data_IF_431471062876
#
_entry.id   IF_431471062876
#
_cell.length_a   1.000
_cell.length_b   1.000
_cell.length_c   1.000
_cell.angle_alpha   90.00
_cell.angle_beta   90.00
_cell.angle_gamma   90.00
#
_symmetry.space_group_name_H-M   'P 1'
#
loop_
_entity.id
_entity.type
_entity.pdbx_description
1 polymer ?
#
# COMPACT_ATOMS: atom_id res chain seq x y z
N UNK A 1 7.73 -12.96 10.81
CA UNK A 1 7.71 -11.60 10.34
C UNK A 1 7.37 -11.52 9.02
N UNK A 2 7.74 -12.66 8.26
CA UNK A 2 7.02 -12.45 6.33
C UNK A 2 5.49 -12.97 6.53
N UNK A 3 4.92 -13.16 7.06
CA UNK A 3 3.42 -13.78 7.08
C UNK A 3 2.73 -12.40 7.39
N UNK A 4 3.49 -11.81 8.63
CA UNK A 4 2.93 -10.41 9.31
C UNK A 4 3.16 -9.15 8.18
N UNK A 5 4.25 -9.26 7.31
CA UNK A 5 4.68 -7.88 6.29
C UNK A 5 3.60 -8.42 5.11
N UNK A 6 3.05 -9.61 4.90
CA UNK A 6 2.09 -9.95 3.96
C UNK A 6 1.37 -9.71 4.19
N UNK A 7 0.71 -9.82 5.45
CA UNK A 7 -0.85 -9.81 5.41
C UNK A 7 -0.49 -8.20 5.75
N UNK A 8 0.06 -7.42 6.23
CA UNK A 8 -0.36 -6.05 6.00
C UNK A 8 0.14 -5.08 5.07
N UNK A 9 0.64 -6.03 4.44
CA UNK A 9 1.17 -5.22 3.00
C UNK A 9 -0.39 -5.29 1.94
N UNK A 10 -0.90 -6.27 2.28
CA UNK A 10 -1.97 -6.67 1.41
C UNK A 10 -3.53 -6.24 1.83
N UNK A 11 -3.99 -5.88 2.92
CA UNK A 11 -4.69 -5.30 4.09
C UNK A 11 -4.55 -3.95 3.90
N UNK A 12 -3.44 -2.95 3.89
CA UNK A 12 -3.87 -1.70 3.60
C UNK A 12 -4.72 -1.26 2.38
N UNK A 13 -4.33 -1.33 1.31
CA UNK A 13 -4.61 -1.17 0.30
C UNK A 13 -5.91 -1.54 0.12
N UNK A 14 -6.33 -2.97 0.39
CA UNK A 14 -7.42 -2.96 0.88
C UNK A 14 -8.85 -2.18 1.45
N UNK A 15 -8.42 -2.01 2.94
CA UNK A 15 -9.17 -1.06 3.68
C UNK A 15 -9.68 0.49 3.13
N UNK A 16 -8.48 0.65 2.54
CA UNK A 16 -9.22 2.38 2.56
C UNK A 16 -9.84 2.48 1.02
N UNK A 17 -9.45 1.66 0.10
CA UNK A 17 -10.15 1.00 -1.01
C UNK A 17 -11.80 1.20 -0.77
N UNK A 18 -12.15 -0.28 0.25
CA UNK A 18 -13.29 -0.14 0.67
C UNK A 18 -14.52 0.45 1.23
N UNK A 19 -13.01 1.18 2.18
CA UNK A 19 -14.20 2.23 3.13
C UNK A 19 -14.56 3.64 2.37
N UNK A 20 -13.42 3.98 1.45
CA UNK A 20 -14.27 5.09 0.13
C UNK A 20 -15.16 4.70 -0.24
N UNK A 21 -15.04 3.50 -0.85
CA UNK A 21 -16.18 2.90 -1.88
C UNK A 21 -17.53 2.75 -1.35
N UNK A 22 -17.67 3.22 -0.06
CA UNK A 22 -18.66 3.09 0.60
C UNK A 22 -19.84 4.54 0.73
N UNK A 23 -19.01 5.65 0.14
CA UNK A 23 -19.52 6.73 -0.33
C UNK A 23 -20.01 6.83 -1.74
N UNK A 24 -21.20 7.73 -1.78
CA UNK A 24 -21.35 8.22 -3.21
C UNK A 24 -20.77 9.34 -3.55
N UNK A 25 -20.46 9.50 -4.82
CA UNK A 25 -19.96 10.96 -5.57
C UNK A 25 -20.49 12.09 -4.83
N UNK A 26 -22.27 11.95 -4.67
CA UNK A 26 -22.60 12.65 -4.08
C UNK A 26 -22.44 13.18 -2.87
N UNK A 27 -21.35 12.51 -2.06
CA UNK A 27 -21.65 12.35 -0.82
C UNK A 27 -19.51 12.53 -0.29
N UNK A 28 -19.24 13.30 -1.52
CA UNK A 28 -17.50 13.61 -1.30
C UNK A 28 -17.45 14.32 0.26
N UNK A 29 -17.96 15.81 0.71
CA UNK A 29 -17.53 16.05 2.21
C UNK A 29 -17.43 14.79 3.21
N UNK A 30 -18.44 13.97 3.25
CA UNK A 30 -18.52 12.49 4.00
C UNK A 30 -17.43 12.11 3.88
N UNK A 31 -17.12 11.81 2.60
CA UNK A 31 -15.83 10.69 2.19
C UNK A 31 -14.54 11.84 2.83
N UNK A 32 -14.25 12.62 2.25
CA UNK A 32 -13.02 13.30 3.06
C UNK A 32 -13.11 13.36 4.64
N UNK A 33 -14.13 13.73 5.11
CA UNK A 33 -14.03 13.56 6.62
C UNK A 33 -14.11 12.40 7.42
N UNK A 34 -14.27 11.46 6.41
CA UNK A 34 -13.59 10.01 6.50
C UNK A 34 -12.08 9.59 6.55
N UNK A 35 -11.59 10.37 5.62
CA UNK A 35 -10.69 10.04 5.50
C UNK A 35 -9.67 11.14 6.04
N UNK A 36 -9.85 12.36 6.64
CA UNK A 36 -9.02 13.22 7.90
C UNK A 36 -9.51 12.11 9.55
N UNK A 37 -10.51 11.77 9.57
CA UNK A 37 -10.89 10.68 10.54
C UNK A 37 -9.69 9.75 10.78
N UNK A 38 -9.42 8.94 9.65
CA UNK A 38 -8.74 7.90 9.44
C UNK A 38 -7.12 8.24 9.60
N UNK A 39 -7.11 9.48 9.04
CA UNK A 39 -5.84 9.91 9.33
C UNK A 39 -5.33 9.84 10.95
N UNK A 40 -6.36 10.82 11.46
CA UNK A 40 -6.35 11.37 12.66
C UNK A 40 -5.84 9.76 13.85
N UNK A 41 -6.91 8.81 13.73
CA UNK A 41 -6.81 7.70 14.13
C UNK A 41 -5.55 6.99 13.94
N UNK A 42 -4.76 6.90 12.81
CA UNK A 42 -3.66 6.31 12.26
C UNK A 42 -2.15 6.91 13.09
N UNK A 43 -2.34 8.44 13.30
CA UNK A 43 -1.10 9.26 13.67
C UNK A 43 -1.10 8.51 15.85
N UNK A 44 -2.70 8.90 16.05
CA UNK A 44 -2.53 8.55 17.21
C UNK A 44 -2.52 7.31 17.80
N UNK A 45 -2.92 5.97 17.10
CA UNK A 45 -2.36 5.11 17.42
C UNK A 45 -1.09 4.42 17.32
N UNK A 46 -0.75 5.16 16.39
CA UNK A 46 1.01 5.21 16.14
C UNK A 46 1.89 5.90 17.69
N UNK A 47 1.31 7.40 17.73
CA UNK A 47 1.64 7.46 19.20
C UNK A 47 1.41 6.94 20.25
N UNK A 48 0.32 6.44 20.70
CA UNK A 48 -0.39 5.29 22.01
C UNK A 48 0.81 4.24 21.64
N UNK A 49 1.00 3.34 20.41
CA UNK A 49 1.90 2.42 20.70
C UNK A 49 3.48 2.69 21.41
N UNK A 50 3.77 3.26 20.46
CA UNK A 50 5.12 4.13 21.04
C UNK A 50 5.26 4.99 23.22
N UNK A 51 3.92 4.43 23.46
CA UNK A 51 4.28 4.77 25.01
C UNK A 51 3.46 3.75 25.48
N UNK A 52 2.39 2.73 25.09
CA UNK A 52 2.19 1.54 25.76
C UNK A 52 2.84 0.37 25.71
N UNK A 53 3.52 0.35 24.92
CA UNK A 53 4.47 -1.29 23.86
C UNK A 53 5.96 -1.05 25.00
N UNK A 54 6.37 -0.42 25.22
CA UNK A 54 8.07 0.26 26.29
C UNK A 54 7.31 -0.46 27.61
N UNK A 55 5.85 0.29 27.97
CA UNK A 55 5.65 -0.29 29.07
C UNK A 55 5.02 -1.74 29.62
N UNK A 56 4.67 -2.28 29.02
CA UNK A 56 4.17 -3.69 28.34
C UNK A 56 5.57 -4.18 28.89
N UNK A 57 6.75 -3.96 28.22
CA UNK A 57 7.78 -4.91 27.51
C UNK A 57 8.63 -5.12 28.83
N UNK A 58 8.61 -3.91 29.87
CA UNK A 58 9.34 -3.71 30.98
C UNK A 58 8.54 -4.59 32.42
N UNK A 59 7.28 -5.45 31.74
CA UNK A 59 6.72 -6.37 32.74
C UNK A 59 7.52 -7.17 32.53
N UNK A 60 8.04 -8.37 34.06
CA UNK A 60 8.67 -9.69 34.09
C UNK A 60 7.82 -10.73 33.30
N UNK A 61 7.85 -11.64 32.54
CA UNK A 61 7.45 -12.71 32.32
C UNK A 61 8.18 -13.57 31.99
N UNK A 62 7.68 -15.19 32.69
CA UNK A 62 8.40 -16.85 32.77
C UNK A 62 9.72 -16.23 33.06
N UNK A 63 10.01 -15.41 33.99
CA UNK A 63 11.59 -15.87 34.93
C UNK A 63 12.39 -14.73 34.13
N UNK A 64 12.28 -13.94 33.18
CA UNK A 64 12.73 -12.99 32.21
C UNK A 64 12.62 -11.34 32.55
N UNK A 65 13.32 -10.59 32.67
CA UNK A 65 13.43 -9.50 33.04
C UNK A 65 12.21 -8.55 31.69
N UNK A 66 11.62 -9.32 30.25
CA UNK A 66 11.37 -8.51 29.48
C UNK A 66 10.11 -9.30 28.94
N UNK A 67 9.57 -8.83 28.84
CA UNK A 67 7.65 -9.39 28.23
C UNK A 67 7.56 -9.24 26.60
N UNK A 68 8.36 -9.85 25.63
CA UNK A 68 7.67 -9.56 24.21
C UNK A 68 6.47 -10.73 24.14
N UNK A 69 5.97 -11.56 24.71
CA UNK A 69 4.51 -12.22 24.86
C UNK A 69 3.67 -10.92 24.60
N UNK A 70 3.23 -10.30 25.85
CA UNK A 70 2.91 -9.31 26.04
C UNK A 70 2.47 -8.29 25.18
N UNK A 71 3.72 -7.32 24.56
CA UNK A 71 3.55 -6.55 23.40
C UNK A 71 3.30 -6.56 22.09
N UNK A 72 2.91 -8.40 21.91
CA UNK A 72 2.49 -8.84 20.90
C UNK A 72 0.97 -9.52 21.29
N UNK A 73 0.74 -9.52 22.00
CA UNK A 73 -0.72 -9.93 22.53
C UNK A 73 -1.91 -8.94 22.26
N UNK A 74 -1.20 -7.83 22.74
CA UNK A 74 -2.03 -6.68 22.99
C UNK A 74 -2.64 -6.35 21.26
N UNK A 75 -1.48 -6.06 20.51
CA UNK A 75 -2.32 -5.89 18.95
C UNK A 75 -2.97 -6.91 17.95
N UNK A 76 -2.84 -8.37 18.97
CA UNK A 76 -3.46 -9.41 18.62
C UNK A 76 -4.86 -9.21 18.91
N UNK A 77 -5.19 -9.22 19.94
CA UNK A 77 -6.34 -9.21 20.47
C UNK A 77 -7.25 -7.83 19.93
N UNK A 78 -6.73 -6.59 20.11
CA UNK A 78 -7.19 -5.47 18.96
C UNK A 78 -7.51 -5.74 17.77
N UNK A 79 -6.54 -6.17 17.33
CA UNK A 79 -7.09 -6.69 15.53
C UNK A 79 -8.00 -7.89 15.24
N UNK A 80 -7.89 -8.72 16.39
CA UNK A 80 -9.50 -9.79 16.45
C UNK A 80 -10.58 -9.05 16.84
N UNK A 81 -10.46 -8.08 17.69
CA UNK A 81 -11.87 -7.46 17.87
C UNK A 81 -12.32 -6.55 16.18
N UNK A 82 -11.16 -5.81 16.12
CA UNK A 82 -11.31 -4.82 14.74
C UNK A 82 -12.11 -5.69 13.66
N UNK A 83 -11.28 -7.20 13.57
CA UNK A 83 -12.16 -8.07 12.26
C UNK A 83 -13.77 -8.89 12.72
N UNK A 84 -13.67 -8.92 13.93
CA UNK A 84 -15.57 -9.56 14.76
C UNK A 84 -16.09 -8.31 14.15
N UNK A 85 -16.09 -6.77 14.46
CA UNK A 85 -16.56 -5.57 14.29
C UNK A 85 -17.09 -5.62 12.64
N UNK A 86 -15.74 -6.26 12.13
CA UNK A 86 -15.89 -5.62 10.43
C UNK A 86 -16.46 -7.17 9.97
N UNK A 87 -16.71 -8.00 10.03
CA UNK A 87 -17.26 -9.35 10.01
C UNK A 87 -18.83 -9.12 10.21
N UNK A 88 -19.11 -8.54 11.12
CA UNK A 88 -20.79 -7.57 11.72
C UNK A 88 -20.94 -7.04 11.29
N UNK A 89 -20.48 -6.30 10.10
CA UNK A 89 -21.19 -5.22 9.63
C UNK A 89 -20.78 -5.38 8.08
N UNK A 90 -20.56 -6.57 7.80
CA UNK A 90 -20.32 -7.28 6.24
C UNK A 90 -22.11 -6.80 5.32
N UNK A 91 -23.12 -6.88 6.20
CA UNK A 91 -24.74 -6.84 5.41
C UNK A 91 -24.97 -5.51 5.03
N UNK A 92 -24.01 -4.04 5.92
CA UNK A 92 -24.24 -2.94 5.76
C UNK A 92 -23.31 -2.71 4.78
N UNK A 93 -22.27 -2.95 4.50
CA UNK A 93 -21.47 -2.54 3.26
C UNK A 93 -21.88 -2.81 1.54
N UNK A 94 -21.20 -1.40 0.90
CA UNK A 94 -21.36 -1.79 -0.04
C UNK A 94 -20.54 -2.47 -0.92
N UNK A 95 -20.54 -3.40 -1.70
CA UNK A 95 -19.88 -4.37 -1.99
C UNK A 95 -19.50 -3.91 -3.92
N UNK A 96 -18.35 -2.98 -4.11
CA UNK A 96 -18.26 -2.43 -5.19
C UNK A 96 -17.38 -3.88 -6.19
N UNK A 97 -18.01 -4.20 -7.38
CA UNK A 97 -17.29 -4.86 -8.04
C UNK A 97 -16.22 -4.92 -8.58
N UNK A 98 -15.31 -5.95 -8.88
CA UNK A 98 -14.33 -5.50 -9.49
C UNK A 98 -14.29 -5.27 -10.81
N UNK A 99 -13.14 -4.11 -11.09
CA UNK A 99 -12.76 -3.26 -12.69
C UNK A 99 -12.45 -4.12 -12.77
N UNK A 100 -12.78 -4.76 -13.68
CA UNK A 100 -12.02 -5.90 -14.71
C UNK A 100 -10.50 -6.28 -14.65
N UNK A 101 -9.47 -6.43 -15.29
CA UNK A 101 -8.81 -6.55 -15.18
C UNK A 101 -7.53 -6.12 -14.42
N UNK A 102 -7.09 -6.79 -13.75
CA UNK A 102 -5.72 -6.63 -12.76
C UNK A 102 -4.93 -5.00 -13.15
N UNK A 103 -4.77 -4.25 -12.78
CA UNK A 103 -4.52 -3.13 -13.59
C UNK A 103 -2.81 -2.79 -13.26
N UNK A 104 -2.51 -3.93 -13.04
CA UNK A 104 -0.76 -3.77 -12.54
C UNK A 104 -0.41 -4.71 -13.55
N UNK A 105 -0.94 -6.16 -13.75
CA UNK A 105 -0.61 -6.59 -14.96
C UNK A 105 -1.13 -6.41 -16.40
N UNK A 106 -1.82 -5.15 -16.43
CA UNK A 106 -2.91 -4.58 -17.63
C UNK A 106 -1.03 -3.76 -18.57
N UNK A 107 -0.82 -2.98 -17.31
CA UNK A 107 0.78 -2.21 -17.29
C UNK A 107 1.68 -2.34 -17.62
N UNK A 108 2.03 -3.80 -16.96
CA UNK A 108 2.89 -5.07 -17.47
C UNK A 108 3.06 -5.60 -19.17
N UNK A 109 1.52 -5.80 -19.27
CA UNK A 109 1.38 -6.56 -20.27
C UNK A 109 2.06 -4.87 -21.69
N UNK A 110 1.38 -3.90 -21.16
CA UNK A 110 0.79 -2.69 -22.38
C UNK A 110 2.46 -2.10 -22.54
N UNK A 111 3.60 -2.34 -21.23
CA UNK A 111 4.89 -2.13 -21.14
C UNK A 111 6.03 -2.88 -22.27
N UNK A 112 5.76 -4.43 -21.46
CA UNK A 112 6.14 -5.27 -22.57
C UNK A 112 5.71 -5.15 -24.01
N UNK A 113 4.81 -4.82 -24.28
CA UNK A 113 4.33 -4.72 -25.66
C UNK A 113 4.96 -3.80 -26.72
N UNK A 114 4.81 -2.46 -25.68
CA UNK A 114 5.36 -1.31 -25.91
C UNK A 114 7.16 -1.08 -26.39
N UNK A 115 8.03 -1.90 -25.46
CA UNK A 115 9.10 -2.34 -25.43
C UNK A 115 9.18 -2.97 -26.51
N UNK A 116 8.20 -3.70 -26.76
CA UNK A 116 8.77 -5.18 -28.17
C UNK A 116 8.64 -3.97 -29.74
N UNK A 117 7.47 -3.64 -29.94
CA UNK A 117 7.01 -2.55 -31.15
C UNK A 117 8.38 -1.34 -30.70
N UNK A 118 8.81 -0.76 -30.53
CA UNK A 118 9.87 0.10 -30.01
C UNK A 118 11.23 -0.62 -30.60
N UNK A 119 11.45 -1.46 -30.15
CA UNK A 119 12.51 -2.55 -30.63
C UNK A 119 12.56 -2.77 -32.17
N UNK A 120 11.61 -3.23 -32.56
CA UNK A 120 11.29 -3.33 -34.34
C UNK A 120 11.07 -2.61 -35.05
N UNK A 121 10.67 -1.17 -34.47
CA UNK A 121 9.85 0.15 -35.20
C UNK A 121 11.65 0.93 -35.83
N UNK A 122 11.58 1.18 -37.26
CA UNK A 122 12.07 2.18 -37.71
C UNK A 122 12.66 3.29 -36.84
N UNK A 123 13.79 3.72 -36.86
CA UNK A 123 14.64 4.95 -36.32
C UNK A 123 13.13 6.75 -36.67
N UNK A 124 12.66 6.47 -37.93
CA UNK A 124 11.48 7.40 -38.22
C UNK A 124 10.72 7.16 -37.64
N UNK A 125 10.43 6.05 -36.70
CA UNK A 125 8.80 6.05 -36.28
C UNK A 125 9.23 5.96 -34.75
N UNK A 126 10.44 5.93 -34.44
CA UNK A 126 10.86 6.27 -33.43
C UNK A 126 10.89 7.77 -32.80
N UNK A 127 11.33 8.07 -33.64
CA UNK A 127 11.39 9.78 -33.99
C UNK A 127 9.44 10.64 -34.01
N UNK A 128 8.76 9.56 -34.71
CA UNK A 128 7.38 10.39 -35.07
C UNK A 128 6.90 10.22 -33.43
N UNK A 129 6.98 8.94 -32.83
CA UNK A 129 6.04 8.60 -31.46
C UNK A 129 6.66 9.11 -30.24
N UNK A 130 7.84 9.35 -30.10
CA UNK A 130 8.80 10.24 -28.74
C UNK A 130 9.19 8.77 -28.04
N UNK A 131 8.10 8.56 -27.07
CA UNK A 131 8.19 8.56 -26.20
C UNK A 131 7.65 6.50 -26.04
N UNK A 132 8.83 5.66 -25.95
CA UNK A 132 8.53 4.34 -25.93
C UNK A 132 7.36 3.69 -25.52
N UNK A 133 6.60 4.05 -24.69
CA UNK A 133 5.53 3.66 -24.48
C UNK A 133 4.45 3.75 -25.14
N UNK A 134 4.30 4.70 -26.11
CA UNK A 134 3.07 5.68 -27.32
C UNK A 134 3.35 4.67 -28.36
N UNK A 135 4.35 3.38 -28.31
CA UNK A 135 3.64 2.02 -29.00
C UNK A 135 2.90 1.32 -28.67
N UNK A 136 2.46 1.31 -27.20
CA UNK A 136 0.96 0.28 -27.22
C UNK A 136 -0.32 0.96 -26.95
N UNK A 137 -0.24 2.48 -27.85
CA UNK A 137 -1.38 3.54 -27.57
C UNK A 137 -2.80 2.94 -27.99
N UNK A 138 -2.51 2.60 -29.28
CA UNK A 138 -3.71 2.11 -30.02
C UNK A 138 -4.59 0.44 -29.33
N UNK A 139 -3.91 0.54 -28.35
CA UNK A 139 -4.44 -0.95 -28.05
C UNK A 139 -4.77 -0.47 -26.35
N UNK A 140 -4.44 0.12 -25.40
CA UNK A 140 -4.45 0.20 -24.61
C UNK A 140 -4.83 1.78 -24.27
N UNK A 141 -5.07 2.35 -25.05
CA UNK A 141 -5.68 3.75 -24.67
C UNK A 141 -4.32 4.55 -24.36
N UNK A 142 -4.66 6.04 -24.57
CA UNK A 142 -3.59 6.96 -24.67
C UNK A 142 -3.56 7.49 -23.17
N UNK A 143 -4.27 7.97 -22.54
CA UNK A 143 -4.71 8.11 -21.00
C UNK A 143 -3.91 7.43 -19.81
N UNK A 144 -3.91 5.93 -20.08
CA UNK A 144 -3.75 4.87 -18.88
C UNK A 144 -1.99 4.54 -19.43
N UNK A 145 -1.61 4.89 -20.89
CA UNK A 145 -0.22 4.92 -20.85
C UNK A 145 0.80 6.52 -20.36
N UNK A 146 0.04 7.12 -20.34
CA UNK A 146 0.08 7.95 -19.37
C UNK A 146 0.24 8.02 -18.35
N UNK A 147 -0.92 7.83 -17.53
CA UNK A 147 -0.74 7.19 -16.08
C UNK A 147 0.61 6.26 -15.40
N UNK A 148 0.12 4.80 -16.47
CA UNK A 148 1.90 4.28 -16.24
C UNK A 148 2.60 4.86 -16.73
N UNK A 149 3.11 5.95 -17.55
CA UNK A 149 4.20 6.90 -17.57
C UNK A 149 4.62 7.55 -15.82
N UNK A 150 3.91 8.69 -15.56
CA UNK A 150 3.84 9.08 -14.80
C UNK A 150 4.46 8.59 -13.53
N UNK A 151 3.14 7.21 -13.32
CA UNK A 151 3.60 6.17 -12.18
C UNK A 151 4.88 5.92 -12.11
N UNK A 152 5.61 5.29 -13.26
CA UNK A 152 7.02 5.17 -13.58
C UNK A 152 7.77 6.04 -13.13
N UNK A 153 7.39 7.19 -14.09
CA UNK A 153 8.77 9.04 -13.57
C UNK A 153 8.50 8.91 -11.18
N UNK A 154 7.71 8.91 -11.01
CA UNK A 154 7.88 8.83 -9.69
C UNK A 154 8.10 7.14 -9.17
N UNK A 155 7.87 6.38 -9.54
CA UNK A 155 8.40 4.87 -8.39
C UNK A 155 9.68 5.16 -8.60
N UNK A 156 10.71 5.05 -9.73
CA UNK A 156 11.96 4.71 -10.31
C UNK A 156 12.78 5.67 -9.35
N UNK A 157 12.60 6.87 -9.71
CA UNK A 157 13.44 8.01 -9.10
C UNK A 157 13.29 8.67 -7.63
N UNK A 158 11.90 8.59 -7.13
CA UNK A 158 11.78 8.29 -5.87
C UNK A 158 11.14 7.17 -4.77
N UNK A 159 10.16 6.36 -5.25
CA UNK A 159 9.66 5.53 -3.92
C UNK A 159 11.16 4.16 -3.83
N UNK A 160 11.68 4.05 -4.94
CA UNK A 160 12.49 2.83 -4.97
C UNK A 160 14.07 3.30 -3.82
N UNK A 161 14.70 4.73 -4.51
CA UNK A 161 16.00 5.14 -3.59
C UNK A 161 15.32 5.33 -2.10
N UNK A 162 14.23 5.92 -1.78
CA UNK A 162 13.41 6.54 -0.83
C UNK A 162 13.37 5.00 0.30
N UNK A 163 12.95 4.03 -0.75
CA UNK A 163 12.43 2.30 0.21
C UNK A 163 13.82 1.72 0.33
N UNK A 164 15.00 1.88 -0.60
CA UNK A 164 16.67 1.20 -0.20
C UNK A 164 17.04 2.35 1.17
N UNK A 165 17.14 3.80 0.61
CA UNK A 165 17.66 4.66 1.85
C UNK A 165 17.29 4.09 3.61
N UNK A 166 15.75 4.37 3.36
CA UNK A 166 14.63 3.34 4.65
C UNK A 166 15.26 2.15 5.06
N UNK A 167 15.39 1.19 4.54
CA UNK A 167 15.93 -0.20 4.47
C UNK A 167 17.35 0.40 5.48
N UNK A 168 18.31 0.84 4.33
CA UNK A 168 19.31 0.70 4.89
C UNK A 168 19.88 1.61 6.42
N UNK A 169 18.88 2.67 6.41
CA UNK A 169 18.85 3.63 7.72
C UNK A 169 18.64 2.40 8.89
N UNK A 170 17.36 1.69 8.75
CA UNK A 170 17.10 0.44 9.83
C UNK A 170 18.03 -0.31 9.84
N UNK A 171 18.85 -0.68 9.02
CA UNK A 171 19.83 -2.10 9.59
C UNK A 171 21.09 -1.11 10.10
N UNK A 172 20.99 -0.01 10.46
CA UNK A 172 22.10 0.98 11.77
C UNK A 172 20.80 0.73 12.94
N UNK A 173 20.41 0.63 13.04
CA UNK A 173 19.35 1.38 14.66
C UNK A 173 19.60 -0.50 14.98
N UNK A 174 19.60 -1.27 14.44
CA UNK A 174 19.99 -2.47 15.40
C UNK A 174 20.70 -2.24 16.36
N UNK A 175 20.47 -1.60 17.36
CA UNK A 175 20.74 -2.17 18.65
C UNK A 175 21.09 -3.52 19.98
N UNK A 176 20.91 -4.48 18.64
CA UNK A 176 20.87 -5.79 19.14
C UNK A 176 22.48 -6.52 19.11
N UNK A 177 22.95 -5.30 18.59
CA UNK A 177 24.78 -5.90 19.23
C UNK A 177 25.14 -4.86 20.20
N UNK A 178 25.15 -4.26 20.81
CA UNK A 178 25.94 -3.36 21.78
C UNK A 178 25.09 -3.59 23.34
#
# INVERSE_FOLDING_TARGET
>A
MLIIAIGTGGIKPCVSSHGGDQYLPAQEAAKDFFFNIFYVAINVGGLLTQFIVPELTKLKCYGQDTCYAGAFLVPTVVFALALIIFASGHKFYRIVPPLGEFLPLKAVKASILAARRHSAASPEERAAKGHWLNFAEEEYGGVFLEEVRDFGLVLVPVVIPFSFCWMLYNQNSNEWAN
#
